data_IF_750846349876
#
_entry.id   IF_750846349876
#
_cell.length_a   1.000
_cell.length_b   1.000
_cell.length_c   1.000
_cell.angle_alpha   90.00
_cell.angle_beta   90.00
_cell.angle_gamma   90.00
#
_symmetry.space_group_name_H-M   'P 1'
#
loop_
_entity.id
_entity.type
_entity.pdbx_description
1 polymer ?
#
# COMPACT_ATOMS: atom_id res chain seq x y z
N UNK A 1 20.01 15.88 1.25
CA UNK A 1 18.13 15.77 1.30
C UNK A 1 18.02 13.99 1.00
N UNK A 2 17.21 13.93 1.91
CA UNK A 2 15.89 12.29 1.95
C UNK A 2 14.82 12.37 1.41
N UNK A 3 14.96 11.38 0.00
CA UNK A 3 14.10 11.20 -0.84
C UNK A 3 12.67 10.92 -0.39
N UNK A 4 11.38 11.08 -0.89
CA UNK A 4 10.12 11.30 -0.35
C UNK A 4 9.81 9.43 -0.14
N UNK A 5 9.60 9.38 1.01
CA UNK A 5 8.95 7.57 1.12
C UNK A 5 7.79 7.91 1.09
N UNK A 6 6.70 7.43 -0.27
CA UNK A 6 5.34 7.31 -0.45
C UNK A 6 4.88 5.87 0.14
N UNK A 7 4.51 5.83 1.34
CA UNK A 7 4.56 4.42 1.55
C UNK A 7 3.16 5.25 2.46
N UNK A 8 2.18 4.86 2.80
CA UNK A 8 0.62 5.26 3.97
C UNK A 8 0.78 4.10 4.82
N UNK A 9 0.40 3.98 5.93
CA UNK A 9 -0.03 3.22 7.06
C UNK A 9 -1.76 3.12 7.14
N UNK A 10 -2.66 2.94 5.91
CA UNK A 10 -3.82 2.96 5.98
C UNK A 10 -3.88 1.37 6.45
N UNK A 11 -4.14 0.73 7.55
CA UNK A 11 -4.92 -0.49 7.59
C UNK A 11 -6.31 0.18 7.71
N UNK A 12 -7.23 -0.53 6.69
CA UNK A 12 -8.31 -1.25 6.64
C UNK A 12 -8.51 -2.38 7.33
N UNK A 13 -8.94 -2.64 8.39
CA UNK A 13 -9.42 -4.20 8.99
C UNK A 13 -9.95 -4.99 8.39
N UNK A 14 -10.78 -4.68 7.15
CA UNK A 14 -11.64 -5.67 6.28
C UNK A 14 -10.25 -6.17 5.29
N UNK A 15 -9.53 -6.59 5.78
CA UNK A 15 -8.72 -7.78 5.24
C UNK A 15 -9.83 -9.02 4.49
N UNK A 16 -11.01 -9.14 4.25
CA UNK A 16 -11.75 -10.09 3.16
C UNK A 16 -11.22 -10.41 2.18
N UNK A 17 -10.47 -11.58 2.32
CA UNK A 17 -10.27 -12.05 0.80
C UNK A 17 -11.98 -13.02 0.52
N UNK A 18 -12.09 -12.31 -0.67
CA UNK A 18 -13.04 -12.42 -2.00
C UNK A 18 -13.50 -13.29 -1.01
N UNK A 19 -14.95 -13.17 -0.66
CA UNK A 19 -16.17 -14.23 0.00
C UNK A 19 -17.06 -13.43 -0.55
N UNK A 20 -18.26 -13.06 -1.90
CA UNK A 20 -18.16 -14.33 -2.72
C UNK A 20 -18.91 -14.11 -3.67
N UNK A 21 -18.77 -14.29 -4.44
CA UNK A 21 -19.26 -14.03 -5.96
C UNK A 21 -20.33 -14.65 -6.05
N UNK A 22 -21.92 -14.42 -5.89
CA UNK A 22 -23.29 -14.50 -6.89
C UNK A 22 -24.14 -13.99 -7.45
N UNK A 23 -24.04 -14.41 -8.75
CA UNK A 23 -24.74 -13.50 -9.52
C UNK A 23 -26.31 -14.04 -9.55
N UNK A 24 -27.21 -13.19 -9.60
CA UNK A 24 -28.88 -12.97 -10.01
C UNK A 24 -29.13 -11.87 -10.90
N UNK A 25 -29.20 -11.65 -12.14
CA UNK A 25 -30.19 -11.05 -12.85
C UNK A 25 -30.77 -9.17 -12.64
N UNK A 26 -30.76 -8.40 -13.68
CA UNK A 26 -31.16 -8.03 -14.78
C UNK A 26 -32.26 -6.89 -14.40
N UNK A 27 -32.68 -6.57 -14.38
CA UNK A 27 -33.72 -5.13 -15.67
C UNK A 27 -33.19 -3.73 -15.78
N UNK A 28 -33.58 -3.58 -16.89
CA UNK A 28 -33.55 -2.03 -18.15
C UNK A 28 -33.45 -0.50 -17.27
N UNK A 29 -33.18 0.17 -17.63
CA UNK A 29 -32.98 0.95 -18.76
C UNK A 29 -31.92 1.80 -18.89
N UNK A 30 -31.19 2.18 -20.15
CA UNK A 30 -29.92 3.14 -20.30
C UNK A 30 -29.89 4.48 -20.99
N UNK A 31 -30.43 5.62 -20.60
CA UNK A 31 -30.18 6.45 -21.58
C UNK A 31 -28.43 6.60 -21.73
N UNK A 32 -28.05 6.71 -22.85
CA UNK A 32 -26.70 6.61 -23.20
C UNK A 32 -25.80 8.59 -22.88
N UNK A 33 -25.15 8.99 -21.99
CA UNK A 33 -24.50 9.63 -21.89
C UNK A 33 -23.51 9.90 -22.03
N UNK A 34 -22.70 9.60 -22.96
CA UNK A 34 -21.38 8.97 -22.95
C UNK A 34 -20.25 9.96 -22.57
N UNK A 35 -20.30 10.32 -21.32
CA UNK A 35 -19.30 10.65 -20.49
C UNK A 35 -18.03 10.18 -20.79
N UNK A 36 -16.93 10.62 -21.40
CA UNK A 36 -15.40 10.31 -21.41
C UNK A 36 -14.89 10.53 -20.23
N UNK A 37 -14.65 9.61 -19.85
CA UNK A 37 -13.60 9.77 -18.49
C UNK A 37 -12.04 10.28 -19.07
N UNK A 38 -11.55 11.05 -18.72
CA UNK A 38 -10.40 12.04 -19.56
C UNK A 38 -9.21 10.73 -18.47
N UNK A 39 -8.78 10.21 -19.09
CA UNK A 39 -7.98 8.96 -18.88
C UNK A 39 -6.70 9.90 -18.90
N UNK A 40 -5.67 10.07 -17.53
CA UNK A 40 -5.00 10.67 -17.20
C UNK A 40 -3.61 9.65 -18.06
N UNK A 41 -3.41 9.26 -19.42
CA UNK A 41 -2.42 8.70 -19.49
C UNK A 41 -1.33 8.96 -19.15
N UNK A 42 -0.65 8.18 -18.16
CA UNK A 42 0.59 8.01 -17.37
C UNK A 42 1.31 7.75 -18.26
N UNK A 43 1.88 7.84 -19.25
CA UNK A 43 3.31 7.43 -19.95
C UNK A 43 3.63 6.04 -19.29
N UNK A 44 3.23 5.30 -19.98
CA UNK A 44 3.84 3.44 -19.90
C UNK A 44 4.93 3.76 -18.59
N UNK A 45 5.15 3.58 -17.37
CA UNK A 45 5.89 3.57 -16.42
C UNK A 45 6.31 2.06 -16.48
N UNK A 46 7.71 2.13 -16.91
CA UNK A 46 8.61 1.08 -17.62
C UNK A 46 8.84 0.82 -16.19
N UNK A 47 7.88 -0.55 -15.36
CA UNK A 47 8.02 -1.30 -14.67
C UNK A 47 7.93 -2.66 -14.99
N UNK A 48 9.58 -3.11 -14.91
CA UNK A 48 10.13 -4.73 -15.10
C UNK A 48 9.29 -5.53 -14.23
N UNK A 49 9.31 -7.04 -14.60
CA UNK A 49 9.07 -7.87 -14.14
C UNK A 49 9.65 -7.85 -12.48
N UNK A 50 11.03 -8.11 -12.87
CA UNK A 50 11.78 -8.10 -11.75
C UNK A 50 11.50 -6.72 -10.21
N UNK A 51 10.94 -5.69 -10.47
CA UNK A 51 11.01 -5.18 -10.16
C UNK A 51 9.93 -4.63 -9.05
N UNK A 52 8.73 -5.91 -10.26
CA UNK A 52 7.24 -5.70 -9.21
C UNK A 52 7.12 -6.90 -8.43
N UNK A 53 8.16 -7.72 -8.74
CA UNK A 53 8.71 -8.83 -7.78
C UNK A 53 9.47 -8.55 -6.33
N UNK A 54 10.35 -7.51 -6.21
CA UNK A 54 10.87 -6.94 -5.44
C UNK A 54 10.26 -6.31 -4.71
N UNK A 55 9.32 -5.60 -5.22
CA UNK A 55 8.03 -4.83 -4.53
C UNK A 55 7.21 -5.20 -4.21
N UNK A 56 6.69 -6.46 -4.33
CA UNK A 56 6.11 -7.83 -3.65
C UNK A 56 6.89 -8.48 -2.56
N UNK A 57 8.15 -8.41 -2.66
CA UNK A 57 8.83 -8.88 -1.45
C UNK A 57 8.73 -8.34 -0.51
N UNK A 58 9.17 -6.58 -0.79
CA UNK A 58 9.35 -5.83 0.60
C UNK A 58 7.69 -5.45 1.24
N UNK A 59 7.14 -5.28 0.37
CA UNK A 59 5.63 -5.24 0.73
C UNK A 59 4.84 -6.09 1.67
N UNK A 60 5.66 -7.30 1.60
CA UNK A 60 5.52 -8.53 2.39
C UNK A 60 6.13 -8.22 3.81
N UNK A 61 7.37 -7.88 3.57
CA UNK A 61 8.17 -8.08 5.05
C UNK A 61 8.06 -7.12 5.38
N UNK A 62 7.08 -6.08 4.93
CA UNK A 62 7.12 -4.18 5.98
C UNK A 62 5.73 -5.08 7.00
N UNK A 63 5.01 -5.94 6.56
CA UNK A 63 3.36 -6.22 6.92
C UNK A 63 3.96 -6.45 8.85
N UNK A 64 4.37 -7.19 8.61
CA UNK A 64 4.80 -7.39 10.23
C UNK A 64 5.16 -6.09 11.05
N UNK A 65 6.06 -5.67 10.92
CA UNK A 65 6.48 -4.03 11.44
C UNK A 65 5.27 -3.21 11.59
N UNK A 66 4.33 -3.11 10.59
CA UNK A 66 3.65 -2.16 9.92
C UNK A 66 2.18 -2.73 10.99
N UNK A 67 1.73 -3.56 11.29
CA UNK A 67 0.68 -4.20 12.40
C UNK A 67 1.21 -4.37 13.75
N UNK A 68 3.01 -4.74 13.92
CA UNK A 68 3.52 -4.31 15.25
C UNK A 68 3.20 -1.99 15.77
N UNK A 69 3.69 -1.61 14.90
CA UNK A 69 3.68 -0.05 14.64
C UNK A 69 1.96 0.61 15.01
N UNK A 70 1.14 -0.40 14.27
CA UNK A 70 -0.44 0.05 14.85
C UNK A 70 -1.37 -0.17 16.10
N UNK A 71 -0.82 -1.41 15.96
CA UNK A 71 -1.15 -1.88 17.42
C UNK A 71 -0.74 -1.26 18.81
N UNK A 72 0.49 -0.95 18.69
CA UNK A 72 1.17 0.07 19.48
C UNK A 72 0.71 1.37 19.81
N UNK A 73 0.17 2.03 18.86
CA UNK A 73 -0.24 3.08 18.01
C UNK A 73 -1.44 3.83 18.55
N UNK A 74 -2.46 2.49 18.40
CA UNK A 74 -3.64 2.05 18.64
C UNK A 74 -4.09 2.32 19.95
N UNK A 75 -3.03 1.68 20.95
CA UNK A 75 -3.26 1.64 21.99
C UNK A 75 -3.03 2.38 23.02
N UNK A 76 -2.32 3.42 22.50
CA UNK A 76 -1.86 4.97 22.71
C UNK A 76 -3.38 5.84 22.49
N UNK A 77 -3.85 6.04 21.03
CA UNK A 77 -4.88 6.42 21.34
C UNK A 77 -6.23 6.09 22.14
N UNK A 78 -6.53 4.47 22.22
CA UNK A 78 -7.52 4.14 22.43
C UNK A 78 -8.60 3.72 21.26
N UNK A 79 -8.89 2.66 22.06
CA UNK A 79 -9.88 1.85 21.33
C UNK A 79 -10.73 2.47 19.98
N UNK A 80 -11.65 3.70 21.47
CA UNK A 80 -12.23 4.62 20.80
C UNK A 80 -11.93 5.70 19.55
N UNK A 81 -10.54 6.19 19.37
CA UNK A 81 -9.82 7.16 18.33
C UNK A 81 -9.91 6.88 17.05
N UNK A 82 -10.10 7.41 16.43
CA UNK A 82 -9.83 6.75 15.11
C UNK A 82 -8.50 7.05 14.33
N UNK A 83 -7.80 5.64 13.91
CA UNK A 83 -6.82 6.03 13.56
C UNK A 83 -6.11 6.74 12.46
N UNK A 84 -5.33 8.31 12.50
CA UNK A 84 -4.92 8.07 11.19
C UNK A 84 -4.10 8.29 10.55
N UNK A 85 -4.49 8.44 9.35
CA UNK A 85 -3.18 7.94 8.18
C UNK A 85 -1.97 8.41 7.94
N UNK A 86 -1.40 7.98 8.41
CA UNK A 86 0.00 8.24 8.33
C UNK A 86 1.13 8.31 6.97
N UNK A 87 1.37 9.05 6.36
CA UNK A 87 2.64 9.08 5.12
C UNK A 87 4.10 9.54 5.44
N UNK A 88 4.32 8.31 5.34
CA UNK A 88 6.41 8.48 5.96
C UNK A 88 6.99 9.66 5.33
N UNK A 89 6.34 10.04 4.15
CA UNK A 89 6.92 11.43 3.54
C UNK A 89 5.83 12.62 3.84
N UNK A 90 5.12 13.51 4.44
CA UNK A 90 4.58 13.77 5.28
C UNK A 90 4.55 14.53 6.49
N UNK A 91 5.38 15.16 6.91
CA UNK A 91 5.60 14.99 8.22
C UNK A 91 4.48 15.78 8.79
N UNK A 92 3.53 16.50 8.55
CA UNK A 92 2.02 17.13 8.65
C UNK A 92 1.19 15.76 8.97
N UNK A 93 1.28 14.52 8.59
CA UNK A 93 0.46 13.65 8.45
C UNK A 93 0.67 12.70 10.24
N UNK A 94 1.95 13.30 10.90
CA UNK A 94 2.51 12.93 12.25
C UNK A 94 1.72 14.30 13.09
N UNK A 95 0.89 15.26 13.03
CA UNK A 95 0.48 16.50 13.85
C UNK A 95 -0.25 15.80 14.39
N UNK A 96 -1.15 14.80 14.23
CA UNK A 96 -2.68 13.81 14.58
C UNK A 96 -2.53 12.57 16.14
N UNK A 97 -0.70 12.59 15.99
CA UNK A 97 -0.09 12.41 16.97
C UNK A 97 0.50 12.15 18.55
N UNK A 98 0.18 11.91 19.32
CA UNK A 98 0.62 12.07 20.67
C UNK A 98 1.85 11.61 20.75
N UNK A 99 2.78 12.44 21.79
CA UNK A 99 4.56 12.22 21.77
C UNK A 99 4.65 10.37 21.46
N UNK A 100 4.31 9.30 22.41
CA UNK A 100 4.88 8.01 21.73
C UNK A 100 4.68 7.47 20.90
N UNK A 101 3.12 7.84 20.24
CA UNK A 101 2.80 7.63 18.94
C UNK A 101 3.38 7.71 17.60
N UNK A 102 4.33 9.79 17.56
CA UNK A 102 4.59 9.90 17.23
C UNK A 102 5.94 9.44 16.58
N UNK A 103 6.46 8.87 17.42
CA UNK A 103 8.01 8.33 17.95
C UNK A 103 7.77 6.68 17.19
N UNK A 104 6.91 6.12 17.36
CA UNK A 104 6.53 4.53 17.05
C UNK A 104 6.25 5.19 15.38
N UNK A 105 5.55 5.59 15.20
CA UNK A 105 5.59 5.89 13.60
C UNK A 105 6.71 6.35 12.95
N UNK A 106 7.64 7.30 13.16
CA UNK A 106 8.69 7.91 12.67
C UNK A 106 9.82 6.32 12.77
N UNK A 107 9.83 5.68 13.43
CA UNK A 107 10.60 4.19 14.39
C UNK A 107 10.07 3.25 12.58
N UNK A 108 8.67 3.22 12.88
CA UNK A 108 8.51 2.36 11.80
C UNK A 108 8.60 2.76 10.33
N UNK A 109 8.42 3.99 9.53
CA UNK A 109 8.95 4.68 8.70
C UNK A 109 10.30 4.85 8.51
N UNK A 110 11.34 4.58 9.43
CA UNK A 110 12.45 4.49 8.92
C UNK A 110 12.94 3.29 8.69
N UNK A 111 12.57 2.22 9.15
CA UNK A 111 12.47 0.90 9.15
C UNK A 111 11.95 0.42 8.03
N UNK A 112 11.14 0.53 7.52
CA UNK A 112 10.77 0.33 5.55
C UNK A 112 11.41 1.02 5.16
N UNK A 113 12.09 2.44 4.78
CA UNK A 113 12.75 2.66 4.31
C UNK A 113 14.14 1.90 4.46
N UNK A 114 14.61 1.14 5.27
CA UNK A 114 15.57 0.22 5.47
C UNK A 114 15.39 -1.04 4.47
N UNK A 115 13.84 -1.64 5.15
CA UNK A 115 13.13 -2.39 3.83
C UNK A 115 13.47 -2.22 2.86
N UNK A 116 13.03 -1.32 1.95
CA UNK A 116 13.47 -0.75 0.47
C UNK A 116 14.37 -0.98 0.06
N UNK A 117 15.84 -0.17 0.68
CA UNK A 117 16.59 -0.02 -0.03
C UNK A 117 17.96 -1.71 0.26
N UNK A 118 17.49 -1.97 0.93
CA UNK A 118 18.10 -3.62 1.56
C UNK A 118 17.54 -4.81 0.77
N UNK A 119 16.11 -4.67 0.26
CA UNK A 119 16.01 -5.43 -0.68
C UNK A 119 15.86 -4.98 -2.07
N UNK A 120 16.87 -4.15 -2.54
CA UNK A 120 17.59 -4.02 -3.94
C UNK A 120 16.37 -2.66 -4.58
N UNK A 121 15.79 -2.39 -4.19
CA UNK A 121 14.53 -0.85 -5.03
C UNK A 121 15.43 0.20 -4.47
N UNK A 122 15.52 1.65 -4.67
CA UNK A 122 15.51 2.72 -4.56
C UNK A 122 14.30 3.22 -4.21
N UNK A 123 14.25 4.29 -2.90
CA UNK A 123 12.96 4.56 -2.47
C UNK A 123 12.04 5.66 -3.94
N UNK A 124 13.15 5.89 -4.82
CA UNK A 124 12.23 6.36 -5.94
C UNK A 124 11.83 5.65 -6.99
N UNK A 125 11.77 4.42 -6.87
CA UNK A 125 11.55 3.30 -7.66
C UNK A 125 10.61 2.58 -6.92
N UNK A 126 10.59 2.23 -5.82
CA UNK A 126 9.54 1.84 -4.87
C UNK A 126 8.35 3.07 -4.79
N UNK A 127 8.63 3.79 -4.68
CA UNK A 127 7.03 4.91 -4.85
C UNK A 127 6.88 4.99 -6.16
N UNK A 128 7.54 5.00 -7.42
CA UNK A 128 6.71 4.93 -8.82
C UNK A 128 6.40 3.63 -9.08
N UNK A 129 6.74 2.65 -8.81
CA UNK A 129 5.70 1.65 -8.96
C UNK A 129 4.38 1.74 -7.67
N UNK A 130 4.57 2.32 -6.29
CA UNK A 130 3.34 2.71 -5.64
C UNK A 130 2.69 3.50 -6.38
N UNK A 131 2.64 4.31 -6.85
CA UNK A 131 1.90 5.33 -7.52
C UNK A 131 1.50 5.05 -8.66
N UNK A 132 2.20 4.18 -9.96
CA UNK A 132 1.46 3.33 -10.92
C UNK A 132 0.44 2.38 -10.59
N UNK A 133 0.50 1.74 -9.47
CA UNK A 133 -0.56 1.32 -8.91
C UNK A 133 -1.24 1.31 -8.71
N UNK A 134 -2.24 2.54 -8.43
CA UNK A 134 -3.18 3.35 -8.04
C UNK A 134 -3.63 3.46 -9.26
N UNK A 135 -3.20 3.61 -10.24
CA UNK A 135 -3.37 4.02 -11.42
C UNK A 135 -3.55 3.48 -12.95
N UNK A 136 -2.85 2.47 -12.98
CA UNK A 136 -2.58 1.38 -13.83
C UNK A 136 -3.19 0.30 -13.53
N UNK A 137 -4.43 -0.30 -14.22
CA UNK A 137 -4.42 -1.73 -13.83
C UNK A 137 -3.72 -2.60 -13.50
N UNK A 138 -2.80 -2.97 -14.48
CA UNK A 138 -2.15 -3.69 -15.54
C UNK A 138 -1.10 -3.97 -14.54
N UNK A 139 -0.10 -2.78 -13.58
CA UNK A 139 0.49 -2.58 -12.82
C UNK A 139 0.01 -3.42 -11.55
N UNK A 140 -1.36 -2.81 -11.09
CA UNK A 140 -2.01 -2.98 -9.46
C UNK A 140 -2.16 -4.85 -9.90
N UNK A 141 -2.86 -5.43 -11.47
CA UNK A 141 -2.28 -6.95 -11.08
C UNK A 141 -0.85 -7.74 -11.05
N UNK A 142 -0.20 -7.23 -11.67
CA UNK A 142 1.33 -7.94 -11.61
C UNK A 142 1.50 -8.05 -10.12
N UNK A 143 1.58 -6.52 -9.32
CA UNK A 143 1.86 -6.31 -8.12
C UNK A 143 1.26 -7.69 -7.57
N UNK A 144 0.15 -7.66 -7.39
CA UNK A 144 -1.37 -8.90 -7.00
C UNK A 144 -0.94 -10.29 -6.89
N UNK A 145 -0.48 -10.83 -8.62
CA UNK A 145 -0.49 -12.15 -8.61
C UNK A 145 1.51 -12.15 -8.17
N UNK A 146 2.10 -11.34 -7.98
CA UNK A 146 3.59 -11.61 -6.87
C UNK A 146 3.29 -11.50 -5.63
N UNK A 147 2.55 -10.85 -5.05
CA UNK A 147 1.99 -11.24 -3.86
C UNK A 147 1.20 -12.45 -3.23
N UNK A 148 0.48 -12.96 -4.30
CA UNK A 148 -0.02 -14.21 -3.57
C UNK A 148 1.26 -15.60 -3.99
N UNK A 149 2.26 -15.24 -5.04
CA UNK A 149 3.09 -15.95 -5.75
C UNK A 149 4.21 -15.71 -4.25
N UNK A 150 4.48 -14.72 -3.44
CA UNK A 150 5.42 -15.01 -2.60
C UNK A 150 5.03 -15.16 -1.28
N UNK A 151 3.32 -15.17 -0.95
CA UNK A 151 2.96 -16.13 -0.24
C UNK A 151 2.80 -17.38 0.07
N UNK A 152 2.56 -17.91 -1.32
CA UNK A 152 2.94 -19.09 -1.33
C UNK A 152 3.71 -19.96 -1.03
N UNK A 153 4.80 -18.89 -1.49
CA UNK A 153 6.37 -19.95 -1.30
C UNK A 153 6.77 -19.54 -0.12
N UNK A 154 6.28 -19.37 1.07
CA UNK A 154 6.43 -19.07 2.19
C UNK A 154 5.70 -20.07 3.04
N UNK A 155 4.84 -20.67 2.63
CA UNK A 155 3.73 -21.50 3.18
C UNK A 155 4.68 -23.46 3.05
N UNK A 156 5.52 -22.87 2.23
CA UNK A 156 5.99 -24.68 2.13
C UNK A 156 7.64 -24.39 2.13
N UNK A 157 8.55 -23.41 3.51
CA UNK A 157 9.35 -23.44 3.76
C UNK A 157 9.48 -23.29 5.01
#
# INVERSE_FOLDING_TARGET
MTKPFNFSFRLNPNRIIIKTLLISTVFTTFSSSIIFPSTKVYANANIRPSDVKKYAAIVIKMEKPRQQAYDKIKKILGEREKMPNIVCNNPKSFGELPGDAKQIANEYCKRSRQIVESNGLSIERFNKITEAAKTDNKVHQRIYDALIKEQGGRKNR
#
